data_IF_046637618265
#
_entry.id   IF_046637618265
#
_cell.length_a   1.000
_cell.length_b   1.000
_cell.length_c   1.000
_cell.angle_alpha   90.00
_cell.angle_beta   90.00
_cell.angle_gamma   90.00
#
_symmetry.space_group_name_H-M   'P 1'
#
loop_
_entity.id
_entity.type
_entity.pdbx_description
1 polymer ?
#
# COMPACT_ATOMS: atom_id res chain seq x y z
N UNK A 1 9.82 -2.99 -22.01
CA UNK A 1 9.62 -3.20 -20.28
C UNK A 1 10.00 -2.47 -19.69
N UNK A 2 9.47 -2.82 -18.22
CA UNK A 2 8.91 -1.96 -17.35
C UNK A 2 9.74 -2.37 -16.27
N UNK A 3 10.73 -1.83 -16.11
CA UNK A 3 11.46 -2.39 -15.00
C UNK A 3 11.46 -1.45 -13.92
N UNK A 4 11.05 -0.61 -13.75
CA UNK A 4 11.23 0.19 -12.98
C UNK A 4 9.95 0.32 -11.70
N UNK A 5 10.36 -0.70 -11.17
CA UNK A 5 9.22 -1.38 -10.21
C UNK A 5 9.60 -0.35 -9.06
N UNK A 6 11.09 0.05 -9.21
CA UNK A 6 11.14 0.90 -7.47
C UNK A 6 11.27 1.80 -8.25
N UNK A 7 10.39 2.65 -9.03
CA UNK A 7 10.36 3.93 -9.56
C UNK A 7 10.32 4.95 -8.08
N UNK A 8 10.44 5.73 -8.49
CA UNK A 8 9.92 6.86 -7.42
C UNK A 8 8.38 6.38 -7.31
N UNK A 9 7.43 6.79 -8.11
CA UNK A 9 6.23 6.69 -7.71
C UNK A 9 5.92 5.46 -7.32
N UNK A 10 6.22 4.77 -7.23
CA UNK A 10 5.55 3.33 -6.60
C UNK A 10 6.46 3.29 -5.21
N UNK A 11 7.57 4.13 -4.94
CA UNK A 11 7.94 4.52 -3.78
C UNK A 11 6.60 5.26 -3.06
N UNK A 12 6.42 6.39 -3.53
CA UNK A 12 5.07 7.35 -3.32
C UNK A 12 3.86 6.62 -2.81
N UNK A 13 3.90 5.76 -3.29
CA UNK A 13 2.46 5.05 -3.28
C UNK A 13 2.37 4.40 -2.06
N UNK A 14 3.56 3.80 -1.74
CA UNK A 14 3.83 2.64 -0.72
C UNK A 14 4.21 3.76 0.81
N UNK A 15 4.59 5.20 0.64
CA UNK A 15 4.34 6.03 1.26
C UNK A 15 2.54 6.55 1.63
N UNK A 16 2.38 6.86 0.71
CA UNK A 16 1.08 7.13 1.18
C UNK A 16 0.40 6.16 1.55
N UNK A 17 0.29 4.54 1.39
CA UNK A 17 -0.50 3.83 2.10
C UNK A 17 0.07 3.59 3.62
N UNK A 18 1.30 3.90 3.79
CA UNK A 18 2.06 4.07 5.20
C UNK A 18 1.19 5.26 5.47
N UNK A 19 1.57 5.73 5.53
CA UNK A 19 0.99 6.97 5.80
C UNK A 19 -0.72 7.13 6.63
N UNK A 20 -1.53 6.58 5.23
CA UNK A 20 -2.44 6.40 5.65
C UNK A 20 -2.84 5.19 7.32
N UNK A 21 -1.99 4.04 7.00
CA UNK A 21 -2.28 3.68 8.17
C UNK A 21 -1.86 3.99 9.17
N UNK A 22 -0.50 5.19 9.53
CA UNK A 22 -0.25 5.98 10.83
C UNK A 22 -1.43 6.60 11.12
N UNK A 23 -1.71 7.44 10.42
CA UNK A 23 -2.93 8.67 10.31
C UNK A 23 -4.05 8.13 11.35
N UNK A 24 -4.61 6.68 11.09
CA UNK A 24 -5.17 5.71 11.51
C UNK A 24 -5.12 5.51 12.85
N UNK A 25 -3.73 5.49 13.30
CA UNK A 25 -3.45 4.76 14.49
C UNK A 25 -3.20 3.29 14.13
N UNK A 26 -3.31 2.88 13.05
CA UNK A 26 -3.02 1.12 13.07
C UNK A 26 -1.32 0.86 13.09
N UNK A 27 -0.96 -0.11 13.90
CA UNK A 27 0.13 -1.13 14.02
C UNK A 27 -0.15 -1.28 12.60
N UNK A 28 0.81 -2.68 12.27
CA UNK A 28 1.28 -3.55 10.93
C UNK A 28 0.63 -4.28 11.18
N UNK A 29 0.57 -4.84 12.70
CA UNK A 29 -0.18 -6.56 13.00
C UNK A 29 -2.20 -5.67 12.92
N UNK A 30 -2.17 -4.57 13.50
CA UNK A 30 -3.60 -4.08 13.67
C UNK A 30 -4.16 -3.96 11.69
N UNK A 31 -3.59 -3.50 10.50
CA UNK A 31 -3.64 -3.56 9.65
C UNK A 31 -3.34 -4.99 9.06
N UNK A 32 -2.92 -5.82 9.29
CA UNK A 32 -3.01 -7.12 9.21
C UNK A 32 -4.38 -8.06 9.77
N UNK A 33 -4.55 -7.79 10.96
CA UNK A 33 -5.98 -8.28 11.17
C UNK A 33 -7.08 -7.50 10.32
N UNK A 34 -6.99 -6.97 10.30
CA UNK A 34 -8.13 -6.10 9.44
C UNK A 34 -8.55 -6.65 8.22
N UNK A 35 -6.94 -6.71 7.18
CA UNK A 35 -7.49 -7.32 6.27
C UNK A 35 -6.76 -8.91 5.84
N UNK A 36 -6.93 -9.73 7.08
CA UNK A 36 -6.81 -11.07 7.71
C UNK A 36 -5.91 -11.65 6.40
N UNK A 37 -4.68 -11.07 7.05
CA UNK A 37 -3.59 -11.68 6.49
C UNK A 37 -2.51 -11.59 7.53
N UNK A 38 -1.40 -12.00 7.45
CA UNK A 38 0.15 -12.00 8.47
C UNK A 38 0.23 -11.11 8.63
N UNK A 39 0.94 -10.50 9.51
CA UNK A 39 1.57 -9.42 9.42
C UNK A 39 2.95 -9.04 8.58
N UNK A 40 3.17 -10.61 8.28
CA UNK A 40 4.24 -10.66 7.57
C UNK A 40 4.25 -9.57 6.00
N UNK A 41 2.79 -9.73 5.76
CA UNK A 41 2.31 -9.48 4.48
C UNK A 41 2.69 -7.68 4.41
N UNK A 42 1.68 -7.27 5.73
CA UNK A 42 2.04 -5.85 5.35
C UNK A 42 3.43 -5.31 5.49
N UNK A 43 4.40 -5.92 6.30
CA UNK A 43 5.79 -5.53 6.51
C UNK A 43 6.66 -5.22 5.12
N UNK A 44 6.30 -6.38 4.33
CA UNK A 44 6.75 -6.81 3.23
C UNK A 44 6.56 -6.33 1.74
N UNK A 45 5.20 -5.76 2.47
CA UNK A 45 4.54 -4.37 1.16
C UNK A 45 5.34 -3.11 1.82
N UNK A 46 5.35 -3.42 2.63
CA UNK A 46 5.54 -1.16 3.27
C UNK A 46 7.29 -1.51 2.77
N UNK A 47 7.71 -2.50 2.73
CA UNK A 47 9.68 -2.60 2.61
C UNK A 47 9.84 -2.83 0.59
N UNK A 48 8.76 -2.92 0.12
CA UNK A 48 9.20 -3.00 -1.15
C UNK A 48 9.74 -4.36 -1.49
N UNK A 49 9.37 -5.32 -0.47
CA UNK A 49 9.63 -6.88 -0.50
C UNK A 49 8.71 -7.50 -1.56
N UNK A 50 7.66 -6.88 -1.55
CA UNK A 50 6.57 -7.68 -2.08
C UNK A 50 5.29 -6.51 -3.17
N UNK A 51 5.00 -7.12 -4.29
CA UNK A 51 4.28 -5.85 -4.64
C UNK A 51 2.42 -6.27 -4.16
N UNK A 52 2.08 -5.19 -4.21
CA UNK A 52 0.73 -5.40 -4.16
C UNK A 52 -0.07 -5.82 -6.05
N UNK A 53 -0.80 -7.07 -5.50
CA UNK A 53 -1.88 -6.59 -7.18
C UNK A 53 -2.91 -5.98 -6.84
N UNK A 54 -3.54 -5.69 -7.72
CA UNK A 54 -4.86 -4.57 -7.98
C UNK A 54 -5.87 -5.25 -6.71
N UNK A 55 -6.45 -6.83 -6.58
CA UNK A 55 -7.37 -6.35 -6.11
C UNK A 55 -6.74 -6.43 -4.20
N UNK A 56 -5.33 -6.86 -4.23
CA UNK A 56 -4.82 -6.16 -2.49
C UNK A 56 -5.28 -4.94 -2.59
N UNK A 57 -4.38 -4.27 -3.41
CA UNK A 57 -4.95 -2.92 -3.17
C UNK A 57 -5.79 -1.95 -3.21
N UNK A 58 -6.92 -2.71 -3.88
CA UNK A 58 -8.08 -1.97 -3.09
C UNK A 58 -8.53 -2.32 -1.79
N UNK A 59 -7.94 -3.95 -1.62
CA UNK A 59 -8.33 -4.17 -0.09
C UNK A 59 -7.56 -3.42 0.85
N UNK A 60 -6.77 -3.05 0.53
CA UNK A 60 -5.83 -2.21 1.56
C UNK A 60 -6.31 -0.90 1.84
N UNK A 61 -6.71 -0.20 0.23
CA UNK A 61 -7.00 1.06 0.61
C UNK A 61 -8.85 1.09 1.41
N UNK A 62 -9.36 0.01 1.29
CA UNK A 62 -10.86 -0.21 1.63
C UNK A 62 -10.68 -0.60 3.52
N UNK A 63 -9.21 -0.89 3.52
CA UNK A 63 -9.11 -1.14 5.25
C UNK A 63 -8.68 -0.06 5.65
N UNK A 64 -7.67 1.04 4.91
CA UNK A 64 -7.55 2.61 5.72
C UNK A 64 -8.36 3.60 5.06
N UNK A 65 -9.42 2.99 4.66
CA UNK A 65 -10.45 4.22 4.04
C UNK A 65 -9.66 5.42 3.27
N UNK A 66 -9.08 4.82 2.51
CA UNK A 66 -8.37 5.64 1.30
C UNK A 66 -9.36 5.45 0.21
N UNK A 67 -9.06 6.59 -0.85
CA UNK A 67 -10.02 6.32 -2.05
C UNK A 67 -8.77 5.97 -3.22
N UNK A 68 -8.62 4.23 -3.45
CA UNK A 68 -7.95 3.76 -4.53
C UNK A 68 -7.32 4.62 -5.91
N UNK A 69 -7.92 5.24 -5.87
CA UNK A 69 -8.21 6.44 -7.20
C UNK A 69 -7.16 7.74 -7.21
N UNK A 70 -6.80 7.86 -5.83
CA UNK A 70 -5.92 9.04 -5.73
C UNK A 70 -4.34 8.30 -5.27
N UNK A 71 -4.51 7.20 -5.09
CA UNK A 71 -3.06 6.18 -5.09
C UNK A 71 -2.72 5.99 -6.45
N UNK A 72 -3.62 5.57 -7.08
CA UNK A 72 -3.80 5.59 -8.85
C UNK A 72 -3.17 6.39 -9.59
N UNK A 73 -3.60 7.95 -9.19
CA UNK A 73 -3.36 9.45 -9.63
C UNK A 73 -1.62 9.61 -9.09
N UNK A 74 -1.06 8.80 -8.20
CA UNK A 74 0.44 8.76 -8.00
C UNK A 74 1.07 8.04 -8.89
N UNK A 75 0.49 6.94 -9.46
CA UNK A 75 1.36 6.29 -10.24
C UNK A 75 1.09 6.67 -11.34
N UNK A 76 0.20 7.22 -11.82
CA UNK A 76 0.06 7.76 -13.42
C UNK A 76 0.44 9.06 -13.36
N UNK A 77 0.90 9.99 -12.45
CA UNK A 77 1.30 11.19 -12.51
C UNK A 77 2.45 11.34 -13.44
N UNK A 78 2.60 12.18 -14.24
CA UNK A 78 4.06 12.30 -14.99
C UNK A 78 4.86 12.83 -14.69
#
# INVERSE_FOLDING_TARGET
MIKSINTEKYQLLLNWLKEGRLSKGLSVRDLALIIDEPFQFISKIETAQRKLNIYEYVQYCEALDLDPVEGLAILSKK
#
